data_IF_135814259600
#
_entry.id   IF_135814259600
#
_cell.length_a   1.000
_cell.length_b   1.000
_cell.length_c   1.000
_cell.angle_alpha   90.00
_cell.angle_beta   90.00
_cell.angle_gamma   90.00
#
_symmetry.space_group_name_H-M   'P 1'
#
loop_
_entity.id
_entity.type
_entity.pdbx_description
1 polymer ?
#
# COMPACT_ATOMS: atom_id res chain seq x y z
N UNK A 1 -14.54 -2.78 -7.28
CA UNK A 1 -13.33 -3.30 -8.34
C UNK A 1 -12.16 -1.81 -8.57
N UNK A 2 -13.06 -0.23 -8.83
CA UNK A 2 -11.74 0.61 -9.08
C UNK A 2 -11.29 0.95 -8.19
N UNK A 3 -11.54 1.00 -6.97
CA UNK A 3 -10.49 0.95 -5.43
C UNK A 3 -9.56 -0.11 -5.13
N UNK A 4 -9.68 -0.85 -5.95
CA UNK A 4 -8.46 -1.63 -6.22
C UNK A 4 -7.53 -1.91 -7.16
N UNK A 5 -7.42 -0.79 -8.24
CA UNK A 5 -6.28 -0.55 -9.33
C UNK A 5 -5.46 0.51 -8.35
N UNK A 6 -4.57 0.77 -8.82
CA UNK A 6 -2.89 1.32 -8.50
C UNK A 6 -3.62 2.95 -8.81
N UNK A 7 -2.92 4.13 -8.74
CA UNK A 7 -2.70 5.11 -9.14
C UNK A 7 -1.63 5.90 -9.44
N UNK A 8 -1.91 7.19 -10.16
CA UNK A 8 -0.27 7.56 -9.95
C UNK A 8 0.95 7.01 -10.63
N UNK A 9 1.81 7.46 -10.52
CA UNK A 9 3.48 6.90 -10.69
C UNK A 9 3.18 5.39 -10.96
N UNK A 10 2.84 4.52 -9.98
CA UNK A 10 2.55 3.10 -10.32
C UNK A 10 2.31 2.21 -11.41
N UNK A 11 0.21 3.50 -11.35
CA UNK A 11 -0.23 2.89 -12.60
C UNK A 11 0.50 2.85 -13.74
N UNK A 12 0.86 3.94 -14.03
CA UNK A 12 1.75 4.32 -15.45
C UNK A 12 2.86 3.74 -15.77
N UNK A 13 3.79 3.04 -14.53
CA UNK A 13 4.87 2.30 -14.44
C UNK A 13 4.19 0.60 -15.15
N UNK A 14 2.93 0.70 -14.53
CA UNK A 14 2.50 -0.80 -14.99
C UNK A 14 1.79 -0.91 -16.09
N UNK A 15 1.46 -0.07 -16.73
CA UNK A 15 0.35 0.18 -18.32
C UNK A 15 2.10 0.28 -19.15
N UNK A 16 3.12 1.25 -18.69
CA UNK A 16 4.12 0.95 -19.58
C UNK A 16 5.02 -0.71 -20.01
N UNK A 17 4.46 -1.21 -18.90
CA UNK A 17 5.34 -2.38 -18.51
C UNK A 17 4.35 -3.66 -19.18
N UNK A 18 2.80 -3.38 -19.33
CA UNK A 18 2.30 -4.54 -19.87
C UNK A 18 1.60 -4.03 -21.09
N UNK A 19 1.45 -2.52 -21.57
CA UNK A 19 0.82 -2.07 -22.71
C UNK A 19 0.86 -2.81 -24.34
N UNK A 20 2.25 -3.61 -24.27
CA UNK A 20 2.13 -4.42 -25.49
C UNK A 20 2.22 -6.30 -25.51
N UNK A 21 1.67 -6.51 -24.06
CA UNK A 21 1.97 -7.91 -23.66
C UNK A 21 0.25 -8.47 -23.53
N UNK A 22 -0.60 -7.80 -22.63
CA UNK A 22 -1.75 -7.70 -22.68
C UNK A 22 -3.27 -6.43 -22.67
N UNK A 23 -2.71 -5.42 -22.92
CA UNK A 23 -3.37 -4.17 -22.90
C UNK A 23 -3.15 -3.00 -21.68
N UNK A 24 -3.87 -2.36 -21.79
CA UNK A 24 -3.74 -1.19 -20.47
C UNK A 24 -5.02 -0.60 -20.12
N UNK A 25 -5.77 -1.47 -20.18
CA UNK A 25 -7.29 -0.90 -19.68
C UNK A 25 -7.48 -1.36 -18.24
N UNK A 26 -8.47 -1.17 -17.57
CA UNK A 26 -8.47 -1.51 -16.33
C UNK A 26 -8.55 -2.98 -15.95
N UNK A 27 -9.01 -3.24 -16.59
CA UNK A 27 -8.75 -5.20 -16.50
C UNK A 27 -7.77 -5.79 -16.74
N UNK A 28 -6.93 -5.29 -17.63
CA UNK A 28 -5.89 -5.73 -18.06
C UNK A 28 -4.61 -5.80 -16.75
N UNK A 29 -4.69 -4.08 -16.07
CA UNK A 29 -3.89 -4.05 -14.99
C UNK A 29 -4.41 -4.78 -13.76
N UNK A 30 -5.86 -5.20 -13.60
CA UNK A 30 -6.34 -5.59 -12.30
C UNK A 30 -5.46 -7.09 -12.68
N UNK A 31 -5.82 -7.98 -13.91
CA UNK A 31 -5.15 -8.83 -14.21
C UNK A 31 -3.86 -9.70 -13.63
N UNK A 32 -2.89 -8.44 -13.52
CA UNK A 32 -1.46 -8.40 -13.34
C UNK A 32 -1.25 -8.03 -12.03
N UNK A 33 -1.67 -6.93 -11.37
CA UNK A 33 -1.79 -6.78 -9.47
C UNK A 33 -2.71 -7.64 -8.82
N UNK A 34 -3.73 -7.82 -9.60
CA UNK A 34 -5.70 -8.59 -8.16
C UNK A 34 -4.08 -9.70 -7.62
N UNK A 35 -3.65 -10.80 -7.44
CA UNK A 35 -3.18 -11.08 -6.67
C UNK A 35 -2.34 -11.15 -6.00
N UNK A 36 -2.07 -9.82 -5.50
CA UNK A 36 -1.04 -9.51 -4.44
C UNK A 36 -2.21 -8.19 -4.00
N UNK A 37 -3.69 -7.81 -3.77
CA UNK A 37 -4.11 -6.98 -3.83
C UNK A 37 -3.73 -6.37 -1.67
N UNK A 38 -3.82 -5.14 -1.20
CA UNK A 38 -4.21 -4.62 0.02
C UNK A 38 -5.63 -5.39 0.77
N UNK A 39 -5.52 -6.03 1.81
CA UNK A 39 -7.27 -6.49 2.17
C UNK A 39 -6.83 -8.07 1.39
N UNK A 40 -8.36 -8.88 1.48
CA UNK A 40 -8.64 -9.66 1.07
C UNK A 40 -8.80 -10.29 -0.40
N UNK A 41 -9.39 -9.33 -1.11
CA UNK A 41 -9.40 -9.25 -2.29
C UNK A 41 -8.72 -10.02 -3.34
N UNK A 42 -8.98 -11.16 -4.12
CA UNK A 42 -8.26 -11.25 -5.09
C UNK A 42 -9.02 -11.79 -6.59
N UNK A 43 -7.58 -11.38 -7.48
CA UNK A 43 -8.30 -10.88 -8.77
C UNK A 43 -8.23 -11.67 -9.80
N UNK A 44 -8.19 -12.97 -10.11
CA UNK A 44 -7.71 -13.81 -11.42
C UNK A 44 -8.94 -14.21 -12.77
N UNK A 45 -8.41 -13.98 -13.78
CA UNK A 45 -9.04 -15.12 -14.68
C UNK A 45 -9.84 -15.96 -14.18
N UNK A 46 -10.88 -16.69 -14.81
CA UNK A 46 -11.52 -18.31 -14.24
C UNK A 46 -10.62 -19.36 -15.09
N UNK A 47 -9.99 -19.79 -14.28
CA UNK A 47 -8.71 -20.86 -14.64
C UNK A 47 -7.53 -20.27 -14.24
N UNK A 48 -7.34 -19.45 -14.16
CA UNK A 48 -5.79 -18.95 -13.98
C UNK A 48 -5.75 -19.49 -12.06
N UNK A 49 -4.20 -19.66 -12.10
CA UNK A 49 -3.79 -19.22 -10.71
C UNK A 49 -3.53 -18.45 -10.69
N UNK A 50 -3.48 -17.69 -9.09
CA UNK A 50 -3.54 -16.53 -8.51
C UNK A 50 -1.53 -16.51 -8.49
N UNK A 51 -1.04 -15.48 -9.28
CA UNK A 51 0.41 -15.35 -9.36
C UNK A 51 1.54 -15.33 -8.03
N UNK A 52 2.17 -16.77 -7.49
CA UNK A 52 2.79 -16.66 -6.89
C UNK A 52 4.05 -16.11 -7.00
N UNK A 53 4.72 -15.43 -6.79
CA UNK A 53 6.11 -14.67 -6.75
C UNK A 53 6.87 -15.26 -5.51
N UNK A 54 7.73 -16.00 -6.01
CA UNK A 54 9.11 -16.24 -4.94
C UNK A 54 10.42 -15.99 -5.32
N UNK A 55 10.55 -14.51 -4.52
CA UNK A 55 11.56 -13.83 -4.74
C UNK A 55 12.15 -14.03 -3.25
N UNK A 56 13.56 -13.84 -3.18
CA UNK A 56 14.08 -13.55 -2.27
C UNK A 56 14.05 -11.99 -1.74
N UNK A 57 13.52 -11.83 -0.24
CA UNK A 57 13.17 -10.74 0.05
C UNK A 57 14.48 -9.43 0.01
N UNK A 58 14.01 -8.37 0.05
CA UNK A 58 15.18 -7.23 0.33
C UNK A 58 15.56 -7.46 1.71
N UNK A 59 16.60 -6.66 1.46
CA UNK A 59 17.15 -6.45 3.10
C UNK A 59 17.01 -5.34 3.78
N UNK A 60 16.05 -5.17 4.78
CA UNK A 60 15.40 -3.84 5.23
C UNK A 60 16.59 -2.77 5.39
N UNK A 61 17.89 -3.34 5.85
CA UNK A 61 19.11 -1.95 6.55
C UNK A 61 19.22 -1.51 5.14
N UNK A 62 19.33 -2.65 4.08
CA UNK A 62 19.98 -1.59 3.14
C UNK A 62 18.90 -0.56 2.55
N UNK A 63 17.41 -1.59 2.08
CA UNK A 63 16.50 -0.31 1.91
C UNK A 63 16.20 1.15 2.71
N UNK A 64 16.89 0.69 4.32
CA UNK A 64 17.34 2.33 5.38
C UNK A 64 18.29 3.35 4.84
N UNK A 65 19.29 2.42 4.54
CA UNK A 65 20.66 3.11 4.12
C UNK A 65 21.15 3.50 3.11
N UNK A 66 20.33 3.01 2.06
CA UNK A 66 20.87 3.15 0.80
C UNK A 66 21.02 4.62 0.12
N UNK A 67 21.94 5.07 0.09
CA UNK A 67 22.46 6.70 -0.43
C UNK A 67 21.44 7.71 -1.14
N UNK A 68 20.67 7.07 -1.98
CA UNK A 68 19.99 7.67 -3.14
C UNK A 68 18.55 7.29 -3.00
N UNK A 69 18.02 7.02 -2.52
CA UNK A 69 16.33 6.78 -2.19
C UNK A 69 15.58 7.30 -3.35
N UNK A 70 15.80 7.81 -4.46
CA UNK A 70 15.06 8.01 -5.85
C UNK A 70 15.89 6.87 -6.62
N UNK A 71 17.14 6.84 -6.86
CA UNK A 71 17.43 5.99 -7.90
C UNK A 71 16.74 4.42 -7.22
N UNK A 72 16.95 3.74 -6.17
CA UNK A 72 16.29 2.88 -5.33
C UNK A 72 15.24 2.44 -5.50
N UNK A 73 14.37 3.71 -5.47
CA UNK A 73 13.00 3.74 -5.44
C UNK A 73 12.25 3.37 -7.41
N UNK A 74 13.23 3.84 -7.80
CA UNK A 74 12.99 3.58 -9.22
C UNK A 74 13.04 2.30 -9.44
N UNK A 75 14.11 1.45 -9.65
CA UNK A 75 14.48 -0.14 -9.27
C UNK A 75 13.35 -0.96 -8.64
N UNK A 76 13.31 -0.30 -7.56
CA UNK A 76 12.19 -1.15 -6.90
C UNK A 76 10.37 -0.95 -7.82
N UNK A 77 10.23 0.30 -8.52
CA UNK A 77 8.65 0.43 -8.80
C UNK A 77 9.05 -1.10 -10.26
N UNK A 78 10.29 -0.75 -10.96
CA UNK A 78 10.48 -1.82 -12.04
C UNK A 78 10.32 -3.13 -11.87
N UNK A 79 10.64 -3.24 -10.57
CA UNK A 79 10.47 -5.17 -10.58
C UNK A 79 9.26 -5.09 -9.65
N UNK A 80 8.80 -4.30 -9.06
CA UNK A 80 7.57 -4.80 -7.90
C UNK A 80 6.77 -4.11 -8.11
N UNK A 81 6.31 -3.05 -9.58
CA UNK A 81 4.69 -2.56 -10.04
C UNK A 81 3.56 -3.29 -10.51
N UNK A 82 4.13 -4.51 -11.08
CA UNK A 82 3.40 -5.61 -11.51
C UNK A 82 2.55 -6.42 -10.46
N UNK A 83 3.31 -6.37 -9.26
CA UNK A 83 2.63 -7.02 -8.19
C UNK A 83 2.21 -6.76 -6.77
N UNK A 84 1.72 -4.77 -7.04
CA UNK A 84 1.83 -4.16 -6.16
C UNK A 84 0.29 -3.68 -6.41
N UNK A 85 -0.78 -4.32 -6.05
CA UNK A 85 -1.80 -4.14 -6.11
C UNK A 85 -2.41 -2.78 -4.86
N UNK A 86 -1.62 -1.50 -5.02
CA UNK A 86 -2.34 -0.85 -3.89
C UNK A 86 -2.55 0.45 -4.58
N UNK A 87 -3.81 0.89 -4.00
CA UNK A 87 -4.43 2.29 -4.73
C UNK A 87 -4.05 3.14 -4.11
N UNK A 88 -3.67 4.86 -4.33
CA UNK A 88 -3.92 5.71 -4.21
C UNK A 88 -2.46 6.63 -5.05
N UNK A 89 -2.46 7.92 -4.85
CA UNK A 89 -1.87 8.36 -6.11
C UNK A 89 -0.43 9.13 -5.38
N UNK A 90 0.25 8.86 -4.67
CA UNK A 90 1.73 8.64 -3.89
C UNK A 90 2.16 7.54 -4.77
N UNK A 91 3.40 8.01 -4.82
CA UNK A 91 4.62 6.66 -5.42
C UNK A 91 4.39 5.38 -4.57
N UNK A 92 4.37 4.31 -4.41
CA UNK A 92 4.84 3.42 -3.43
C UNK A 92 4.88 1.82 -4.07
N UNK A 93 5.28 1.05 -3.51
CA UNK A 93 5.15 -0.23 -4.15
C UNK A 93 4.87 -1.73 -2.94
N UNK A 94 4.80 -2.63 -2.91
CA UNK A 94 4.66 -3.49 -2.28
C UNK A 94 6.11 -4.73 -2.10
N UNK A 95 6.68 -4.95 -1.33
CA UNK A 95 7.69 -6.08 -1.39
C UNK A 95 7.51 -6.74 -0.02
N UNK A 96 8.34 -7.38 -0.34
CA UNK A 96 9.14 -8.60 1.29
C UNK A 96 10.27 -8.06 1.68
N UNK A 97 10.59 -8.00 2.64
CA UNK A 97 12.00 -7.61 3.47
C UNK A 97 12.43 -8.05 4.67
N UNK A 98 13.56 -8.54 4.64
CA UNK A 98 14.11 -9.53 6.12
C UNK A 98 14.90 -8.12 7.04
N UNK A 99 14.61 -8.35 8.31
CA UNK A 99 15.69 -7.65 8.88
C UNK A 99 17.12 -8.09 9.58
N UNK A 100 17.64 -7.64 9.84
CA UNK A 100 19.15 -7.81 10.39
C UNK A 100 19.11 -8.86 10.85
N UNK A 101 20.07 -9.91 9.96
CA UNK A 101 20.54 -11.31 10.90
C UNK A 101 19.24 -12.08 10.81
N UNK A 102 17.76 -11.94 11.00
CA UNK A 102 16.90 -12.93 10.38
C UNK A 102 16.73 -13.74 9.25
N UNK A 103 16.24 -15.00 9.12
CA UNK A 103 15.90 -15.06 7.59
C UNK A 103 13.79 -15.23 7.78
N UNK A 104 13.55 -14.56 8.73
CA UNK A 104 11.89 -14.11 8.49
C UNK A 104 11.75 -13.07 7.65
N UNK A 105 11.14 -12.95 7.01
CA UNK A 105 10.89 -12.10 6.10
C UNK A 105 9.45 -11.43 6.32
N UNK A 106 8.73 -9.96 6.25
CA UNK A 106 7.73 -9.55 6.79
C UNK A 106 7.38 -8.89 4.96
N UNK A 107 5.93 -8.62 4.65
CA UNK A 107 5.91 -7.75 3.72
C UNK A 107 5.54 -6.54 4.21
N UNK A 108 6.26 -4.98 3.07
CA UNK A 108 6.13 -3.97 3.85
C UNK A 108 5.48 -3.38 2.20
N UNK A 109 5.15 -1.86 2.81
CA UNK A 109 4.80 -1.02 1.83
C UNK A 109 5.58 0.06 1.59
N UNK A 110 6.48 0.35 0.74
CA UNK A 110 7.49 1.80 0.38
C UNK A 110 7.41 2.39 -0.28
N UNK A 111 7.14 3.43 0.14
CA UNK A 111 6.84 5.14 -0.51
C UNK A 111 7.65 5.67 -0.40
N UNK A 112 7.44 6.78 -1.63
CA UNK A 112 8.48 7.62 -2.02
C UNK A 112 7.70 9.48 -2.20
N UNK A 113 8.17 10.11 -2.42
CA UNK A 113 7.21 11.41 -3.19
C UNK A 113 8.61 11.88 -4.68
N UNK A 114 7.10 12.77 -5.72
CA UNK A 114 7.99 13.58 -6.71
C UNK A 114 7.94 15.02 -5.82
N UNK A 115 8.68 15.78 -6.87
CA UNK A 115 8.48 17.25 -6.91
C UNK A 115 7.32 17.86 -6.25
N UNK A 116 5.95 17.30 -6.66
CA UNK A 116 4.62 18.20 -6.50
C UNK A 116 4.69 17.95 -4.76
N UNK A 117 5.29 16.70 -4.26
CA UNK A 117 4.74 16.80 -2.99
C UNK A 117 6.15 16.48 -1.98
N UNK A 118 7.43 17.49 -1.60
CA UNK A 118 8.60 16.80 -1.36
C UNK A 118 8.14 16.82 0.06
N UNK A 119 9.05 16.00 0.82
CA UNK A 119 9.26 15.45 1.95
C UNK A 119 8.27 14.38 2.37
N UNK A 120 7.32 13.89 1.77
CA UNK A 120 5.84 13.67 1.89
C UNK A 120 6.08 12.33 2.96
N UNK A 121 7.43 11.59 2.75
CA UNK A 121 7.70 10.36 3.51
C UNK A 121 7.97 11.03 4.93
N UNK A 122 8.58 12.05 5.39
CA UNK A 122 8.96 12.41 6.55
C UNK A 122 7.51 12.80 6.96
N UNK A 123 6.73 13.63 6.40
CA UNK A 123 5.71 14.08 7.03
C UNK A 123 4.88 12.59 7.42
N UNK A 124 5.02 12.06 6.53
CA UNK A 124 4.32 10.41 7.77
C UNK A 124 4.74 10.02 8.46
N UNK A 125 6.41 9.78 8.06
CA UNK A 125 6.44 9.17 9.39
C UNK A 125 6.52 10.06 10.78
N UNK A 126 6.15 11.39 10.27
CA UNK A 126 5.68 12.41 11.43
C UNK A 126 4.76 12.06 12.38
N UNK A 127 3.88 11.75 11.59
CA UNK A 127 1.99 11.55 11.35
C UNK A 127 1.84 10.69 12.03
N UNK A 128 2.51 9.29 11.46
CA UNK A 128 2.91 8.19 12.47
C UNK A 128 2.86 7.78 13.91
N UNK A 129 4.19 9.15 13.80
CA UNK A 129 4.95 8.69 15.04
C UNK A 129 3.77 9.03 16.61
N UNK A 130 3.48 10.69 15.80
CA UNK A 130 2.20 11.20 16.65
C UNK A 130 1.11 10.34 16.90
N UNK A 131 0.79 9.59 16.35
CA UNK A 131 -0.28 8.58 16.78
C UNK A 131 0.08 7.57 17.34
N UNK A 132 1.25 7.09 17.14
CA UNK A 132 1.69 5.89 18.55
C UNK A 132 2.28 6.48 19.65
N UNK A 133 2.75 7.73 19.69
CA UNK A 133 2.65 8.25 20.65
C UNK A 133 1.80 9.23 21.30
N UNK A 134 0.25 9.04 20.51
CA UNK A 134 -1.09 9.19 21.52
C UNK A 134 -1.74 7.62 21.75
N UNK A 135 -0.86 6.82 21.96
CA UNK A 135 -1.32 4.82 22.34
C UNK A 135 -2.26 4.79 21.27
N UNK A 136 -2.33 5.25 20.20
CA UNK A 136 -3.52 4.51 19.33
C UNK A 136 -2.27 2.96 18.33
N UNK A 137 -3.16 2.13 17.86
CA UNK A 137 -2.55 1.17 17.20
C UNK A 137 -1.55 1.50 16.06
N UNK A 138 -0.79 1.19 15.76
CA UNK A 138 0.18 1.42 14.64
C UNK A 138 0.92 0.35 13.90
N UNK A 139 1.01 -0.08 12.71
CA UNK A 139 2.15 -0.94 12.22
C UNK A 139 3.15 -0.29 12.21
N UNK A 140 4.49 -1.50 12.45
CA UNK A 140 5.56 -1.06 12.38
C UNK A 140 6.05 -0.07 11.52
N UNK A 141 7.32 0.81 11.54
CA UNK A 141 7.08 1.57 10.00
C UNK A 141 8.62 2.59 10.66
N UNK A 142 9.28 2.45 9.64
CA UNK A 142 10.88 3.53 9.00
C UNK A 142 10.41 4.57 8.81
N UNK A 143 11.81 5.12 8.67
CA UNK A 143 12.41 6.41 7.89
C UNK A 143 13.49 6.14 6.96
N UNK A 144 13.95 5.95 6.00
CA UNK A 144 15.44 5.93 5.45
C UNK A 144 15.95 6.75 5.93
N UNK A 145 17.26 6.80 6.05
CA UNK A 145 18.32 7.51 6.67
C UNK A 145 18.40 9.36 6.01
N UNK A 146 18.19 9.06 4.64
CA UNK A 146 18.29 10.46 4.01
C UNK A 146 16.60 10.71 3.57
N UNK A 147 15.66 10.06 4.19
CA UNK A 147 14.59 10.79 4.66
C UNK A 147 13.87 10.67 3.22
N UNK A 148 14.08 9.59 2.20
CA UNK A 148 13.66 9.56 1.27
C UNK A 148 12.72 8.29 0.80
N UNK A 149 12.49 7.53 1.54
CA UNK A 149 11.81 6.78 1.94
C UNK A 149 10.73 6.32 2.96
N UNK A 150 9.83 6.19 3.07
CA UNK A 150 8.62 6.12 4.25
C UNK A 150 8.45 4.36 4.05
N UNK A 151 8.98 3.10 5.23
CA UNK A 151 8.70 2.12 5.09
C UNK A 151 7.86 1.75 5.48
N UNK A 152 6.61 1.45 5.48
CA UNK A 152 5.48 0.44 6.69
C UNK A 152 5.34 -0.77 6.26
N UNK A 153 5.39 -1.11 7.38
CA UNK A 153 4.68 -3.24 7.65
C UNK A 153 3.44 -3.42 7.18
N UNK A 154 2.50 -4.31 6.14
CA UNK A 154 1.38 -3.90 5.53
C UNK A 154 0.69 -4.54 7.80
N UNK A 155 0.12 -3.43 7.14
CA UNK A 155 -1.52 -3.84 8.22
C UNK A 155 -2.58 -4.87 7.82
N UNK A 156 -2.46 -4.85 6.75
CA UNK A 156 -3.71 -6.34 6.25
C UNK A 156 -3.23 -7.76 6.46
N UNK A 157 -2.37 -8.16 7.47
CA UNK A 157 -1.68 -9.46 7.61
C UNK A 157 -1.53 -9.41 8.98
N UNK A 158 -2.19 -10.73 9.65
CA UNK A 158 -2.19 -11.16 10.92
C UNK A 158 -0.82 -11.90 11.32
N UNK A 159 -0.92 -12.50 12.53
CA UNK A 159 0.45 -12.92 13.18
C UNK A 159 0.82 -14.14 12.10
N UNK A 160 -0.50 -15.33 11.73
CA UNK A 160 -0.14 -15.97 11.09
C UNK A 160 -0.17 -15.89 9.45
N UNK A 161 0.19 -15.01 8.74
CA UNK A 161 -0.28 -14.30 7.51
C UNK A 161 -1.28 -14.45 6.90
N UNK A 162 -2.39 -14.92 7.42
CA UNK A 162 -3.70 -14.47 7.22
C UNK A 162 -4.12 -12.86 6.39
N UNK A 163 -5.00 -12.63 5.70
CA UNK A 163 -5.15 -11.36 5.23
C UNK A 163 -6.28 -11.00 5.85
N UNK A 164 -6.54 -9.74 6.75
CA UNK A 164 -7.26 -8.71 7.05
C UNK A 164 -8.06 -8.39 6.27
N UNK A 165 -9.51 -8.37 5.87
CA UNK A 165 -10.13 -7.59 5.42
C UNK A 165 -10.24 -5.92 5.80
N UNK A 166 -9.92 -5.46 4.58
CA UNK A 166 -9.84 -3.64 4.33
C UNK A 166 -10.80 -3.14 3.30
N UNK A 167 -11.17 -2.39 3.55
CA UNK A 167 -11.94 -1.73 2.35
C UNK A 167 -12.47 0.41 2.46
N UNK A 168 -11.58 0.52 1.68
CA UNK A 168 -11.77 2.21 1.44
C UNK A 168 -13.20 2.54 1.62
N UNK A 169 -12.82 3.79 2.38
CA UNK A 169 -14.25 4.94 2.78
C UNK A 169 -14.80 4.84 2.23
N UNK A 170 -14.50 5.15 0.64
CA UNK A 170 -15.21 5.58 -0.53
C UNK A 170 -15.98 4.45 -1.24
N UNK A 171 -15.52 3.65 -0.90
CA UNK A 171 -16.60 2.24 -0.86
C UNK A 171 -17.72 1.72 -0.47
N UNK A 172 -17.26 1.99 0.68
CA UNK A 172 -18.46 1.72 1.59
C UNK A 172 -19.54 3.27 1.87
N UNK A 173 -19.21 4.53 0.81
CA UNK A 173 -20.12 5.26 0.54
C UNK A 173 -20.76 5.27 -0.06
N UNK A 174 -20.26 4.16 -1.39
CA UNK A 174 -20.69 3.92 -2.52
C UNK A 174 -20.28 5.22 -3.93
N UNK A 175 -19.40 5.54 -3.05
CA UNK A 175 -18.69 6.61 -4.62
C UNK A 175 -17.76 6.33 -5.37
N UNK A 176 -17.65 7.44 -6.31
CA UNK A 176 -16.70 6.36 -7.36
C UNK A 176 -15.29 7.56 -7.75
N UNK A 177 -14.16 6.71 -7.99
CA UNK A 177 -12.60 7.09 -7.53
C UNK A 177 -12.42 8.72 -7.97
N UNK A 178 -13.36 8.92 -8.80
CA UNK A 178 -13.16 10.53 -8.94
C UNK A 178 -13.57 11.40 -7.49
N UNK A 179 -14.38 10.94 -6.50
CA UNK A 179 -14.72 11.68 -5.34
C UNK A 179 -14.14 10.83 -4.13
N UNK A 180 -12.83 10.38 -4.19
CA UNK A 180 -12.44 9.47 -2.99
C UNK A 180 -11.81 10.34 -2.65
N UNK A 181 -11.11 11.87 -2.70
CA UNK A 181 -10.61 12.73 -2.07
C UNK A 181 -11.56 14.25 -1.31
N UNK A 182 -12.92 13.68 -1.78
CA UNK A 182 -13.98 15.06 -1.74
C UNK A 182 -14.60 14.43 -0.37
N UNK A 183 -14.89 15.23 0.79
CA UNK A 183 -15.69 14.72 1.81
C UNK A 183 -15.85 15.54 2.65
N UNK A 184 -16.20 15.17 4.24
CA UNK A 184 -15.94 15.76 5.19
C UNK A 184 -15.61 14.24 6.75
N UNK A 185 -15.12 15.23 7.34
CA UNK A 185 -15.26 14.47 8.90
C UNK A 185 -16.44 13.71 9.93
N UNK A 186 -16.88 14.50 9.06
CA UNK A 186 -18.87 14.37 10.10
C UNK A 186 -19.22 13.06 9.17
N UNK A 187 -18.89 12.69 7.85
CA UNK A 187 -19.07 12.16 7.16
C UNK A 187 -18.42 10.44 7.14
N UNK A 188 -17.15 10.85 7.59
CA UNK A 188 -16.30 9.62 7.67
C UNK A 188 -17.08 9.06 9.30
N UNK A 189 -17.08 10.27 10.22
CA UNK A 189 -17.55 9.77 11.41
C UNK A 189 -19.21 9.00 10.74
N UNK A 190 -19.91 9.09 10.35
CA UNK A 190 -20.88 8.62 10.22
C UNK A 190 -21.05 7.10 9.30
N UNK A 191 -20.01 6.71 8.48
CA UNK A 191 -19.70 5.45 7.92
C UNK A 191 -19.12 5.10 8.90
N UNK A 192 -18.20 4.91 10.05
CA UNK A 192 -17.70 4.60 11.25
C UNK A 192 -18.78 4.05 11.62
N UNK A 193 -19.55 4.75 12.49
CA UNK A 193 -21.09 4.68 13.02
C UNK A 193 -21.86 3.29 12.40
N UNK A 194 -22.10 3.64 10.95
CA UNK A 194 -23.16 2.57 10.55
C UNK A 194 -22.23 1.10 9.78
N UNK A 195 -20.68 1.17 9.84
CA UNK A 195 -19.68 -0.07 9.12
C UNK A 195 -18.95 -0.86 10.06
N UNK A 196 -18.94 -0.52 11.07
CA UNK A 196 -18.04 -0.36 12.40
C UNK A 196 -18.63 -1.35 13.40
N UNK A 197 -18.64 -2.72 14.12
CA UNK A 197 -19.64 -3.38 14.99
C UNK A 197 -19.40 -2.49 16.50
N UNK A 198 -20.40 -2.41 17.12
CA UNK A 198 -20.49 -1.48 18.40
C UNK A 198 -19.47 -1.81 19.22
N UNK A 199 -18.98 -3.29 19.67
CA UNK A 199 -18.19 -3.31 20.24
C UNK A 199 -16.48 -2.64 19.80
N UNK A 200 -16.47 -2.11 18.76
CA UNK A 200 -15.33 -1.49 18.09
C UNK A 200 -15.34 -0.39 17.70
N UNK A 201 -16.72 0.13 17.88
CA UNK A 201 -17.10 1.67 17.11
C UNK A 201 -16.16 2.73 18.36
N UNK A 202 -16.38 3.11 19.70
CA UNK A 202 -14.67 3.41 20.29
C UNK A 202 -14.04 3.27 19.90
N UNK A 203 -12.69 2.31 19.72
CA UNK A 203 -11.51 2.21 19.26
C UNK A 203 -11.84 3.06 17.75
N UNK A 204 -12.26 3.11 16.83
CA UNK A 204 -12.53 3.53 15.33
C UNK A 204 -12.75 4.97 15.51
N UNK A 205 -13.38 5.58 16.77
CA UNK A 205 -13.53 6.68 16.47
C UNK A 205 -12.32 7.90 17.04
N UNK A 206 -11.41 7.11 17.85
CA UNK A 206 -10.36 7.03 18.81
C UNK A 206 -8.81 7.86 17.38
N UNK A 207 -9.13 7.32 16.45
CA UNK A 207 -8.16 6.93 15.65
C UNK A 207 -8.51 8.02 14.43
#
# INVERSE_FOLDING_TARGET
FQMNLPEGALLEAIRRAIAKIVGDDDLSILRVTGGNQVGRNRFSLPGDDVPHFNETPESLDELLTYPDARELFHELVERYALRSGISGVQPKVMLDAAGRGTLASSSYIVKSWGADYPQLGANEFFCMTAVKLAGLPTPEFFLSDNGGLFIMKRFDLGPDGAHIGFEDMCCLQALGTSRKYTGSYERLARSIRDFVSGERLMAAREQ
#
